data_IF_278850822996
#
_entry.id   IF_278850822996
#
_cell.length_a   1.000
_cell.length_b   1.000
_cell.length_c   1.000
_cell.angle_alpha   90.00
_cell.angle_beta   90.00
_cell.angle_gamma   90.00
#
_symmetry.space_group_name_H-M   'P 1'
#
loop_
_entity.id
_entity.type
_entity.pdbx_description
1 polymer ?
#
# COMPACT_ATOMS: atom_id res chain seq x y z
N UNK A 1 -86.70 40.94 -80.55
CA UNK A 1 -86.19 40.31 -79.20
C UNK A 1 -85.29 39.75 -79.93
N UNK A 2 -83.89 39.44 -79.40
CA UNK A 2 -82.87 38.26 -79.45
C UNK A 2 -82.25 37.66 -77.66
N UNK A 3 -82.55 37.31 -78.02
CA UNK A 3 -82.14 36.66 -76.55
C UNK A 3 -80.59 36.00 -76.65
N UNK A 4 -79.69 36.72 -75.57
CA UNK A 4 -78.42 36.41 -76.11
C UNK A 4 -78.16 34.94 -74.92
N UNK A 5 -77.54 34.07 -75.75
CA UNK A 5 -77.35 32.53 -74.81
C UNK A 5 -76.30 32.79 -74.21
N UNK A 6 -75.77 32.46 -72.99
CA UNK A 6 -74.84 32.85 -72.32
C UNK A 6 -74.07 31.40 -71.74
N UNK A 7 -72.87 31.05 -72.85
CA UNK A 7 -72.12 29.42 -72.78
C UNK A 7 -71.44 29.70 -71.04
N UNK A 8 -72.39 28.68 -70.34
CA UNK A 8 -71.36 28.32 -68.90
C UNK A 8 -70.26 27.16 -69.77
N UNK A 9 -68.64 27.13 -69.17
CA UNK A 9 -67.96 26.35 -69.16
C UNK A 9 -67.87 25.14 -68.45
N UNK A 10 -67.82 23.79 -68.71
CA UNK A 10 -67.98 22.76 -68.23
C UNK A 10 -67.94 22.40 -66.75
N UNK A 11 -68.06 22.11 -65.73
CA UNK A 11 -67.49 21.73 -64.28
C UNK A 11 -66.20 21.12 -64.86
N UNK A 12 -66.82 19.93 -65.08
CA UNK A 12 -65.36 19.02 -65.32
C UNK A 12 -64.17 19.80 -65.89
N UNK A 13 -63.91 20.84 -66.85
CA UNK A 13 -62.34 21.11 -67.41
C UNK A 13 -61.90 21.98 -66.17
N UNK A 14 -62.84 22.68 -65.26
CA UNK A 14 -62.03 23.50 -64.24
C UNK A 14 -61.66 22.78 -62.95
N UNK A 15 -62.27 21.58 -63.09
CA UNK A 15 -61.97 20.42 -62.12
C UNK A 15 -60.56 19.66 -62.42
N UNK A 16 -60.26 19.43 -63.67
CA UNK A 16 -59.00 18.61 -64.43
C UNK A 16 -58.18 19.87 -64.06
N UNK A 17 -58.31 21.31 -64.39
CA UNK A 17 -57.21 22.17 -64.39
C UNK A 17 -56.63 22.13 -62.50
N UNK A 18 -58.03 22.31 -62.01
CA UNK A 18 -57.67 22.30 -60.28
C UNK A 18 -56.68 21.05 -59.74
N UNK A 19 -56.99 20.19 -60.49
CA UNK A 19 -56.15 18.76 -60.07
C UNK A 19 -54.98 19.29 -60.78
N UNK A 20 -54.86 19.22 -62.12
CA UNK A 20 -53.18 19.51 -62.48
C UNK A 20 -52.64 20.41 -61.96
N UNK A 21 -53.08 21.52 -61.61
CA UNK A 21 -52.44 22.80 -60.41
C UNK A 21 -52.01 22.14 -59.45
N UNK A 22 -52.77 21.64 -58.27
CA UNK A 22 -52.28 20.96 -56.98
C UNK A 22 -51.34 19.82 -57.15
N UNK A 23 -51.68 19.16 -58.29
CA UNK A 23 -50.34 17.97 -58.49
C UNK A 23 -49.02 18.71 -59.38
N UNK A 24 -48.88 20.01 -60.02
CA UNK A 24 -47.81 20.22 -60.31
C UNK A 24 -47.46 21.61 -59.07
N UNK A 25 -48.30 21.52 -57.97
CA UNK A 25 -47.59 22.09 -56.83
C UNK A 25 -47.05 21.49 -55.69
N UNK A 26 -47.59 20.25 -56.31
CA UNK A 26 -47.27 18.88 -54.78
C UNK A 26 -45.44 18.13 -55.49
N UNK A 27 -45.54 18.18 -57.01
CA UNK A 27 -44.41 17.91 -57.42
C UNK A 27 -43.11 19.21 -57.79
N UNK A 28 -43.39 20.65 -57.02
CA UNK A 28 -42.93 21.54 -56.86
C UNK A 28 -42.43 21.90 -55.33
N UNK A 29 -42.88 21.23 -54.64
CA UNK A 29 -42.48 21.16 -52.98
C UNK A 29 -42.12 20.09 -53.04
N UNK A 30 -42.32 19.13 -53.95
CA UNK A 30 -41.30 17.89 -53.60
C UNK A 30 -40.15 18.02 -54.23
N UNK A 31 -39.86 18.54 -55.37
CA UNK A 31 -39.01 18.88 -55.86
C UNK A 31 -38.34 20.17 -55.30
N UNK A 32 -38.41 21.23 -54.44
CA UNK A 32 -37.62 21.69 -53.26
C UNK A 32 -36.66 21.03 -52.35
N UNK A 33 -38.04 19.74 -51.20
CA UNK A 33 -37.59 19.38 -50.43
C UNK A 33 -36.35 18.50 -50.76
N UNK A 34 -36.54 17.60 -52.27
CA UNK A 34 -35.36 16.77 -52.77
C UNK A 34 -34.36 17.70 -52.67
N UNK A 35 -34.04 18.88 -53.25
CA UNK A 35 -32.59 19.91 -53.67
C UNK A 35 -32.67 20.22 -52.17
N UNK A 36 -33.63 20.43 -51.25
CA UNK A 36 -32.78 20.85 -49.89
C UNK A 36 -32.23 20.02 -49.24
N UNK A 37 -33.08 18.98 -48.74
CA UNK A 37 -32.07 17.42 -48.62
C UNK A 37 -31.02 16.94 -48.99
N UNK A 38 -30.98 17.04 -50.87
CA UNK A 38 -29.54 16.38 -51.38
C UNK A 38 -28.39 17.91 -50.80
N UNK A 39 -28.72 19.60 -50.80
CA UNK A 39 -28.21 20.19 -50.35
C UNK A 39 -27.51 20.18 -48.98
N UNK A 40 -28.39 19.56 -48.13
CA UNK A 40 -28.02 19.36 -46.58
C UNK A 40 -26.90 18.42 -46.48
N UNK A 41 -27.34 17.27 -47.29
CA UNK A 41 -26.62 16.09 -47.09
C UNK A 41 -24.73 16.63 -47.76
N UNK A 42 -25.28 17.35 -48.88
CA UNK A 42 -23.82 17.53 -49.59
C UNK A 42 -23.07 18.84 -48.80
N UNK A 43 -23.83 19.66 -47.97
CA UNK A 43 -23.35 20.49 -46.88
C UNK A 43 -22.76 19.91 -45.63
N UNK A 44 -22.75 18.56 -45.14
CA UNK A 44 -22.16 17.82 -44.40
C UNK A 44 -20.57 17.85 -44.53
N UNK A 45 -20.32 18.57 -43.76
CA UNK A 45 -18.76 18.36 -43.41
C UNK A 45 -18.51 17.44 -42.71
N UNK A 46 -17.21 16.20 -42.95
CA UNK A 46 -17.38 15.38 -41.50
C UNK A 46 -16.75 16.03 -40.93
N UNK A 47 -17.72 15.67 -39.74
CA UNK A 47 -16.70 16.52 -38.46
C UNK A 47 -15.49 16.43 -37.83
N UNK A 48 -14.62 17.71 -37.35
CA UNK A 48 -13.21 17.63 -37.65
C UNK A 48 -12.81 16.71 -36.55
N UNK A 49 -11.94 15.76 -36.59
CA UNK A 49 -11.27 15.01 -36.19
C UNK A 49 -11.07 15.15 -34.74
N UNK A 50 -11.46 14.56 -33.71
CA UNK A 50 -11.22 14.48 -32.27
C UNK A 50 -9.62 14.41 -31.67
N UNK A 51 -9.07 15.39 -30.78
CA UNK A 51 -7.93 15.71 -30.59
C UNK A 51 -8.09 14.82 -29.40
N UNK A 52 -7.22 13.90 -29.40
CA UNK A 52 -6.79 12.84 -28.11
C UNK A 52 -5.58 12.68 -28.02
N UNK A 53 -5.35 12.51 -26.42
CA UNK A 53 -3.65 11.75 -25.85
C UNK A 53 -4.18 10.17 -26.16
N UNK A 54 -2.87 9.72 -26.35
CA UNK A 54 -2.92 8.40 -26.46
C UNK A 54 -1.32 7.57 -25.57
N UNK A 55 -2.05 6.52 -24.72
CA UNK A 55 -0.57 5.89 -24.41
C UNK A 55 -0.28 4.24 -25.04
N UNK A 56 1.10 3.49 -24.69
CA UNK A 56 0.70 2.36 -25.38
C UNK A 56 0.59 1.90 -24.16
N UNK A 57 -0.06 0.75 -24.19
CA UNK A 57 -0.38 -0.25 -23.16
C UNK A 57 1.17 -0.97 -23.21
N UNK A 58 1.86 -1.28 -22.33
CA UNK A 58 3.25 -1.76 -21.50
C UNK A 58 2.86 -2.71 -20.42
N UNK A 59 4.30 -3.64 -20.91
CA UNK A 59 3.99 -4.75 -19.34
C UNK A 59 5.43 -4.49 -18.22
N UNK A 60 4.16 -4.50 -17.42
CA UNK A 60 5.33 -4.16 -16.28
C UNK A 60 4.81 -5.27 -15.15
N UNK A 61 6.68 -5.68 -14.75
CA UNK A 61 6.42 -6.57 -13.46
C UNK A 61 5.75 -5.83 -12.37
N UNK A 62 4.80 -6.13 -11.28
CA UNK A 62 3.96 -5.53 -10.58
C UNK A 62 4.36 -6.76 -9.14
N UNK A 63 4.61 -6.58 -7.84
CA UNK A 63 4.82 -7.11 -6.93
C UNK A 63 3.17 -6.86 -6.14
N UNK A 64 2.37 -7.14 -5.50
CA UNK A 64 1.64 -7.61 -4.89
C UNK A 64 1.95 -7.04 -3.42
N UNK A 65 1.21 -6.05 -2.92
CA UNK A 65 1.48 -5.11 -1.57
C UNK A 65 0.39 -5.60 -0.73
N UNK A 66 0.40 -5.37 0.69
CA UNK A 66 -0.67 -5.75 1.83
C UNK A 66 -0.18 -4.32 2.82
N UNK A 67 -1.02 -3.14 2.49
CA UNK A 67 -1.07 -2.35 3.49
C UNK A 67 -1.61 -1.39 4.84
N UNK A 68 -0.45 -1.25 5.27
CA UNK A 68 -1.24 -1.16 6.93
C UNK A 68 -0.28 0.13 7.70
N UNK A 69 -0.87 0.38 8.70
CA UNK A 69 -0.56 1.26 9.56
C UNK A 69 0.06 0.62 10.50
N UNK A 70 0.97 0.61 11.61
CA UNK A 70 2.31 0.45 12.22
C UNK A 70 2.44 1.45 13.05
N UNK A 71 2.93 0.90 14.11
CA UNK A 71 3.71 1.83 15.20
C UNK A 71 5.16 1.44 15.71
N UNK A 72 5.85 1.97 15.61
CA UNK A 72 7.29 1.51 16.13
C UNK A 72 7.59 1.22 17.17
N UNK A 73 8.47 0.72 17.85
CA UNK A 73 8.57 0.13 19.08
C UNK A 73 9.79 0.14 19.23
N UNK A 74 10.50 0.05 20.50
CA UNK A 74 12.14 -0.47 21.01
C UNK A 74 12.42 -2.21 20.89
N UNK A 75 13.45 -2.50 20.08
CA UNK A 75 13.44 -4.08 20.46
C UNK A 75 13.84 -4.15 21.90
N UNK A 76 13.89 -3.40 22.97
CA UNK A 76 13.83 -3.51 24.51
C UNK A 76 14.29 -2.19 24.76
N UNK A 77 13.15 -1.68 25.67
CA UNK A 77 12.68 -0.70 26.04
C UNK A 77 12.70 -0.70 27.79
N UNK A 78 13.43 0.11 28.95
CA UNK A 78 12.88 -0.88 30.41
C UNK A 78 12.74 0.87 30.79
N UNK A 79 12.67 1.04 31.83
CA UNK A 79 12.42 2.32 33.13
C UNK A 79 12.98 1.92 33.93
N UNK A 80 14.34 2.34 34.43
CA UNK A 80 15.59 1.95 35.20
C UNK A 80 15.05 2.40 36.37
N UNK A 81 14.78 1.38 37.51
CA UNK A 81 14.31 2.37 38.86
C UNK A 81 15.77 1.04 39.81
N UNK A 82 15.56 1.88 40.83
CA UNK A 82 16.41 0.87 41.77
C UNK A 82 15.60 0.47 42.94
N UNK A 83 15.85 -0.68 43.04
CA UNK A 83 15.05 -1.69 44.45
C UNK A 83 15.29 -1.41 45.62
N UNK A 84 16.42 -0.61 46.45
CA UNK A 84 16.78 -0.17 47.22
C UNK A 84 16.35 1.60 47.51
N UNK A 85 15.76 2.20 49.07
CA UNK A 85 15.80 3.63 48.85
C UNK A 85 17.57 3.78 49.13
N UNK A 86 17.81 5.34 49.14
CA UNK A 86 19.37 5.81 49.62
C UNK A 86 19.30 7.27 48.90
N UNK A 87 20.56 7.86 49.51
CA UNK A 87 20.96 9.06 48.66
C UNK A 87 21.88 8.68 47.00
N UNK A 88 21.92 9.52 46.60
CA UNK A 88 22.19 10.23 45.29
C UNK A 88 23.28 10.26 45.69
N UNK A 89 24.90 9.79 45.16
CA UNK A 89 25.85 9.97 45.32
C UNK A 89 26.64 10.48 43.98
N UNK A 90 26.15 10.06 43.29
CA UNK A 90 26.61 10.26 41.52
C UNK A 90 25.83 9.66 40.82
N UNK A 91 25.78 10.74 39.74
CA UNK A 91 24.88 10.44 38.25
C UNK A 91 25.94 10.19 36.97
N UNK A 92 26.33 9.32 36.54
CA UNK A 92 27.24 9.00 35.59
C UNK A 92 26.43 8.83 33.87
N UNK A 93 25.37 9.35 33.62
CA UNK A 93 24.61 9.39 32.59
C UNK A 93 23.94 10.97 32.23
N UNK A 94 24.07 10.98 31.18
CA UNK A 94 23.34 12.36 30.78
C UNK A 94 22.00 12.21 30.33
N UNK A 95 21.52 12.85 30.00
CA UNK A 95 20.19 12.80 29.25
C UNK A 95 20.70 12.68 27.44
N UNK A 96 19.87 11.72 26.60
CA UNK A 96 20.19 11.29 25.40
C UNK A 96 21.23 10.47 25.05
N UNK A 97 22.57 10.11 26.17
CA UNK A 97 23.42 9.38 26.48
C UNK A 97 23.39 8.08 25.90
N UNK A 98 24.63 7.66 25.07
CA UNK A 98 24.33 6.06 24.47
C UNK A 98 25.04 5.58 25.27
N UNK A 99 24.63 4.13 26.11
CA UNK A 99 25.39 3.71 27.34
C UNK A 99 25.63 2.43 26.98
N UNK A 100 26.05 1.34 27.22
CA UNK A 100 26.83 0.18 27.22
C UNK A 100 26.36 -0.77 27.70
N UNK A 101 25.73 -2.33 27.69
CA UNK A 101 25.42 -2.78 28.93
C UNK A 101 26.14 -2.87 29.87
N UNK A 102 26.25 -2.86 31.23
CA UNK A 102 26.64 -3.11 32.85
C UNK A 102 27.23 -1.87 32.95
N UNK A 103 27.61 -0.92 31.81
CA UNK A 103 27.94 0.67 32.51
C UNK A 103 27.14 0.89 33.31
N UNK A 104 28.10 1.91 34.70
CA UNK A 104 27.31 2.34 36.02
C UNK A 104 26.72 3.51 35.57
N UNK A 105 25.15 3.95 35.47
CA UNK A 105 24.40 5.00 35.43
C UNK A 105 24.38 6.00 36.78
N UNK A 106 23.93 5.08 37.78
CA UNK A 106 24.10 5.55 38.69
C UNK A 106 24.14 5.15 40.13
N UNK A 107 24.64 5.58 41.21
CA UNK A 107 25.43 5.31 42.52
C UNK A 107 24.72 5.84 43.84
N UNK A 108 24.36 5.09 44.45
CA UNK A 108 23.67 5.83 45.96
C UNK A 108 24.69 5.51 46.96
N UNK A 109 24.68 6.10 47.82
CA UNK A 109 25.51 6.22 49.36
C UNK A 109 25.54 4.61 49.46
N UNK A 110 26.66 3.84 49.73
CA UNK A 110 27.00 2.59 49.92
C UNK A 110 27.98 2.54 51.08
N UNK A 111 28.78 3.80 51.26
CA UNK A 111 29.84 3.29 52.32
C UNK A 111 29.57 2.57 53.67
N UNK A 112 28.78 2.87 54.22
CA UNK A 112 28.22 1.63 55.40
C UNK A 112 28.03 0.10 54.80
N UNK A 113 27.44 -0.07 53.99
CA UNK A 113 27.35 -1.70 53.28
C UNK A 113 28.81 -1.87 52.79
N UNK A 114 29.63 -1.21 52.09
CA UNK A 114 31.27 -2.12 51.79
C UNK A 114 32.06 -1.68 53.37
N UNK A 115 31.51 -0.74 54.02
CA UNK A 115 32.28 -1.02 55.59
C UNK A 115 31.54 -2.47 55.99
N UNK A 116 30.47 -3.01 55.91
CA UNK A 116 30.14 -4.18 56.54
C UNK A 116 30.75 -5.31 55.55
N UNK A 117 30.71 -4.90 54.29
CA UNK A 117 31.43 -5.96 53.05
C UNK A 117 32.89 -6.48 53.55
N UNK A 118 33.73 -5.59 54.20
CA UNK A 118 35.02 -5.77 54.33
C UNK A 118 35.02 -6.80 55.98
N UNK A 119 34.39 -5.91 56.15
CA UNK A 119 34.31 -6.66 57.80
C UNK A 119 33.97 -8.22 57.81
N UNK A 120 32.36 -8.45 57.16
CA UNK A 120 32.60 -10.17 56.72
C UNK A 120 33.60 -10.42 56.17
N UNK A 121 34.20 -9.84 54.88
CA UNK A 121 35.41 -10.83 54.27
C UNK A 121 36.21 -11.26 55.03
N UNK A 122 36.83 -10.02 56.35
CA UNK A 122 37.55 -10.44 57.32
C UNK A 122 37.67 -11.65 57.91
N UNK A 123 35.97 -11.74 58.42
CA UNK A 123 35.39 -12.50 59.60
C UNK A 123 35.57 -14.32 58.44
N UNK A 124 35.63 -14.14 56.84
CA UNK A 124 35.26 -15.18 55.71
C UNK A 124 36.80 -15.38 55.88
N UNK A 125 38.23 -14.79 55.84
CA UNK A 125 39.32 -15.30 55.59
C UNK A 125 39.62 -15.36 56.77
N UNK A 126 39.59 -15.81 57.97
CA UNK A 126 40.13 -15.83 59.35
C UNK A 126 39.15 -17.69 59.17
N UNK A 127 37.96 -18.09 59.07
CA UNK A 127 37.35 -19.18 59.04
C UNK A 127 38.23 -19.68 58.27
N UNK A 128 38.37 -19.31 56.83
CA UNK A 128 39.34 -20.54 55.75
C UNK A 128 40.68 -20.70 56.56
N UNK A 129 41.17 -19.74 57.41
CA UNK A 129 42.61 -20.60 57.73
C UNK A 129 42.33 -21.06 58.91
N UNK A 130 40.86 -21.17 59.91
CA UNK A 130 40.51 -22.13 60.88
C UNK A 130 39.88 -23.32 60.34
N UNK A 131 39.22 -23.25 59.18
CA UNK A 131 38.83 -24.75 58.62
C UNK A 131 40.37 -25.37 58.18
N UNK A 132 41.16 -24.77 57.42
CA UNK A 132 42.35 -25.66 56.68
C UNK A 132 43.09 -25.76 57.72
N UNK A 133 43.48 -25.42 58.76
CA UNK A 133 43.58 -26.07 60.32
C UNK A 133 43.67 -26.96 60.83
N UNK A 134 41.62 -27.38 60.65
CA UNK A 134 41.47 -27.99 61.46
C UNK A 134 41.11 -29.69 60.37
N UNK A 135 41.37 -29.20 59.02
CA UNK A 135 41.40 -30.14 57.89
C UNK A 135 42.87 -31.00 58.06
N UNK A 136 44.04 -29.93 58.49
CA UNK A 136 45.33 -30.64 58.63
C UNK A 136 45.20 -31.81 59.93
N UNK A 137 44.72 -31.15 60.78
CA UNK A 137 44.47 -31.53 62.29
C UNK A 137 43.57 -33.09 62.47
N UNK A 138 42.39 -32.72 61.39
CA UNK A 138 41.87 -34.29 61.26
C UNK A 138 43.13 -35.22 60.02
N UNK A 139 43.29 -35.13 59.32
CA UNK A 139 44.70 -35.96 58.62
C UNK A 139 45.43 -36.60 59.68
N UNK A 140 45.90 -35.93 60.50
CA UNK A 140 46.87 -36.36 61.54
C UNK A 140 45.87 -36.85 63.21
N UNK A 141 44.61 -36.99 62.77
CA UNK A 141 43.55 -37.49 63.99
C UNK A 141 43.54 -36.91 65.46
N UNK A 142 44.17 -35.55 65.56
CA UNK A 142 44.20 -34.73 66.51
C UNK A 142 42.66 -33.97 66.60
N UNK A 143 42.09 -33.87 65.66
CA UNK A 143 40.62 -33.81 66.10
C UNK A 143 39.58 -34.41 65.81
N UNK A 144 38.45 -34.19 66.53
CA UNK A 144 37.50 -35.57 65.99
C UNK A 144 36.66 -34.87 64.31
N UNK A 145 35.55 -36.22 63.83
CA UNK A 145 35.38 -35.44 62.58
C UNK A 145 34.31 -34.51 63.37
N UNK A 146 33.60 -34.35 63.94
CA UNK A 146 32.76 -33.01 64.57
C UNK A 146 33.21 -32.01 64.15
N UNK A 147 34.21 -31.59 65.28
CA UNK A 147 34.77 -30.79 64.98
C UNK A 147 35.79 -29.81 63.47
N UNK A 148 35.75 -30.76 62.80
CA UNK A 148 36.26 -30.33 61.29
C UNK A 148 34.71 -30.32 60.48
N UNK A 149 33.48 -30.98 60.96
CA UNK A 149 32.16 -30.27 60.20
C UNK A 149 31.59 -29.54 60.20
N UNK A 150 32.04 -28.94 61.93
CA UNK A 150 31.60 -27.69 62.18
C UNK A 150 32.52 -26.58 61.89
N UNK A 151 34.03 -26.48 61.64
CA UNK A 151 34.60 -25.70 61.04
C UNK A 151 34.38 -25.65 59.41
N UNK A 152 33.73 -26.82 59.22
CA UNK A 152 32.95 -26.47 57.54
C UNK A 152 32.13 -25.86 57.37
N UNK A 153 31.27 -25.78 58.21
CA UNK A 153 29.70 -25.35 58.31
C UNK A 153 29.90 -24.00 58.40
N UNK A 154 30.93 -23.40 59.22
CA UNK A 154 30.80 -21.90 60.12
C UNK A 154 31.91 -21.57 58.62
N UNK A 155 32.55 -22.01 58.05
CA UNK A 155 33.07 -21.60 56.83
C UNK A 155 32.39 -21.08 55.70
N UNK A 156 31.58 -21.92 55.45
CA UNK A 156 30.07 -21.79 54.17
C UNK A 156 29.41 -21.11 54.93
N UNK A 157 29.02 -20.70 56.32
CA UNK A 157 28.31 -19.63 56.74
C UNK A 157 28.96 -18.40 56.94
N UNK A 158 30.09 -17.96 56.68
CA UNK A 158 30.57 -16.92 56.73
C UNK A 158 30.73 -16.36 55.15
N UNK A 159 30.99 -17.43 54.54
CA UNK A 159 31.23 -17.25 52.86
C UNK A 159 29.36 -16.67 52.87
N UNK A 160 28.46 -17.47 53.00
CA UNK A 160 27.26 -16.89 52.35
C UNK A 160 26.51 -15.75 53.09
N UNK A 161 27.44 -15.09 53.95
CA UNK A 161 27.31 -13.58 55.09
C UNK A 161 27.67 -12.51 53.55
N UNK A 162 29.34 -12.94 53.09
CA UNK A 162 29.69 -12.20 52.33
C UNK A 162 28.54 -11.81 51.08
N UNK A 163 28.37 -13.09 50.23
CA UNK A 163 27.67 -12.55 49.13
C UNK A 163 26.91 -12.59 49.42
N UNK A 164 25.49 -12.71 50.45
CA UNK A 164 24.58 -11.67 50.86
C UNK A 164 24.79 -10.33 50.62
N UNK A 165 26.29 -9.73 51.69
CA UNK A 165 26.30 -8.59 51.65
C UNK A 165 26.52 -8.31 50.20
N UNK A 166 27.37 -8.67 49.35
CA UNK A 166 27.78 -8.38 47.96
C UNK A 166 26.33 -7.73 47.20
N UNK A 167 25.74 -8.92 47.17
CA UNK A 167 24.30 -8.22 46.79
C UNK A 167 23.75 -7.10 47.37
N UNK A 168 24.21 -6.70 48.51
CA UNK A 168 23.30 -5.52 49.00
C UNK A 168 23.86 -3.98 48.35
N UNK A 169 25.28 -4.33 48.49
CA UNK A 169 25.97 -3.27 47.75
C UNK A 169 25.63 -3.23 46.44
N UNK A 170 25.95 -4.64 45.66
CA UNK A 170 25.45 -4.28 44.07
C UNK A 170 23.75 -3.41 43.94
N UNK A 171 22.97 -3.86 44.74
CA UNK A 171 21.68 -3.10 44.90
C UNK A 171 21.61 -1.32 44.90
N UNK A 172 23.03 -1.03 45.78
CA UNK A 172 23.04 0.86 45.41
C UNK A 172 23.35 1.20 44.27
N UNK A 173 24.24 0.21 43.49
CA UNK A 173 24.58 0.42 41.66
C UNK A 173 23.38 0.50 40.75
N UNK A 174 23.00 1.58 40.24
CA UNK A 174 22.32 1.08 38.58
C UNK A 174 23.03 1.15 37.64
N UNK A 175 22.80 -0.01 36.86
CA UNK A 175 24.00 -0.44 35.49
C UNK A 175 22.78 -0.99 34.11
N UNK A 176 23.69 -0.53 33.86
CA UNK A 176 22.52 0.04 32.23
C UNK A 176 22.42 -2.23 31.73
N UNK A 177 20.87 -2.88 31.68
CA UNK A 177 20.97 -3.84 31.67
C UNK A 177 21.05 -4.42 30.51
N UNK A 178 21.27 -3.42 29.08
CA UNK A 178 21.64 -3.73 27.51
C UNK A 178 22.27 -2.21 27.21
N UNK A 179 22.53 -2.52 26.60
CA UNK A 179 23.23 -1.35 25.69
C UNK A 179 22.32 -0.53 24.70
N UNK A 180 22.10 0.96 24.98
CA UNK A 180 20.85 1.77 24.58
C UNK A 180 21.09 3.02 24.23
N UNK A 181 20.27 3.70 24.24
CA UNK A 181 20.28 5.12 24.22
C UNK A 181 19.08 5.51 25.60
N UNK A 182 20.36 6.47 26.33
CA UNK A 182 19.42 6.74 27.77
C UNK A 182 18.40 8.10 27.69
N UNK A 183 17.55 7.72 27.98
CA UNK A 183 16.37 9.04 27.72
C UNK A 183 16.44 10.54 29.00
N UNK A 184 15.58 11.36 29.56
CA UNK A 184 15.70 12.43 30.03
C UNK A 184 16.26 11.77 31.38
N UNK A 185 17.44 12.04 32.29
CA UNK A 185 17.34 12.06 33.57
C UNK A 185 17.45 12.97 34.11
N UNK A 186 16.32 12.85 34.99
CA UNK A 186 15.91 14.24 36.06
C UNK A 186 16.19 14.39 37.48
N UNK A 187 17.58 12.98 37.57
CA UNK A 187 17.39 12.93 39.23
C UNK A 187 18.62 13.09 39.12
N UNK A 188 19.58 14.18 40.19
CA UNK A 188 20.44 15.21 40.78
C UNK A 188 21.24 13.93 42.17
N UNK A 189 22.81 14.41 42.07
CA UNK A 189 23.42 14.03 43.09
C UNK A 189 22.59 14.94 44.31
N UNK A 190 22.43 14.03 45.14
CA UNK A 190 22.03 14.87 46.77
C UNK A 190 20.70 14.45 46.89
N UNK A 191 19.79 13.71 46.12
CA UNK A 191 18.33 13.35 45.77
C UNK A 191 18.14 11.95 46.64
N UNK A 192 16.92 11.64 47.59
CA UNK A 192 17.01 10.70 48.10
C UNK A 192 15.40 10.01 47.23
N UNK A 193 16.28 8.71 47.04
CA UNK A 193 15.19 7.63 46.73
C UNK A 193 14.37 6.97 47.16
N UNK A 194 13.16 7.06 46.64
CA UNK A 194 12.37 5.44 47.20
C UNK A 194 12.62 3.86 45.80
N UNK A 195 12.33 2.98 46.32
CA UNK A 195 12.56 2.70 45.70
C UNK A 195 11.12 2.09 44.58
N UNK A 196 11.79 1.53 43.23
CA UNK A 196 10.50 1.63 42.55
C UNK A 196 10.60 3.11 41.57
N UNK A 197 11.20 4.45 41.95
CA UNK A 197 11.25 5.42 41.31
C UNK A 197 12.11 5.68 39.88
N UNK A 198 11.49 5.64 38.90
CA UNK A 198 12.16 5.67 37.95
C UNK A 198 13.12 6.70 37.66
N UNK A 199 14.47 6.46 37.56
CA UNK A 199 15.57 6.99 37.00
C UNK A 199 15.63 7.23 35.86
N UNK A 200 15.96 6.65 35.00
CA UNK A 200 16.23 7.31 33.18
C UNK A 200 15.42 5.71 32.55
N UNK A 201 14.57 6.28 31.24
CA UNK A 201 14.34 4.94 30.55
C UNK A 201 15.58 4.60 29.60
N UNK A 202 15.61 3.45 29.34
CA UNK A 202 16.61 2.92 28.50
C UNK A 202 16.13 2.33 27.52
N UNK A 203 16.27 2.78 26.08
CA UNK A 203 16.08 2.27 24.90
C UNK A 203 16.72 1.73 23.58
N UNK A 204 16.83 0.61 23.18
CA UNK A 204 17.47 0.25 21.99
C UNK A 204 16.88 0.17 20.94
N UNK A 205 17.26 1.40 20.14
CA UNK A 205 16.89 2.06 19.28
C UNK A 205 17.01 1.26 17.58
N UNK A 206 18.26 0.81 17.17
CA UNK A 206 18.82 -0.22 17.01
C UNK A 206 19.11 -1.57 16.77
N UNK A 207 18.49 -2.21 16.39
CA UNK A 207 17.16 -2.24 15.17
C UNK A 207 16.22 -1.68 15.82
N UNK A 208 15.00 -1.19 15.37
CA UNK A 208 13.45 -0.78 15.37
C UNK A 208 12.86 -1.73 15.38
N UNK A 209 11.56 -2.13 15.98
CA UNK A 209 10.43 -2.99 15.81
C UNK A 209 9.33 -2.16 14.97
N UNK A 210 8.56 -2.14 14.07
CA UNK A 210 7.02 -2.11 13.70
C UNK A 210 6.07 -3.10 13.83
N UNK A 211 4.73 -2.60 14.73
CA UNK A 211 4.12 -3.62 15.06
C UNK A 211 2.68 -3.08 14.30
N UNK A 212 2.34 -4.03 13.51
CA UNK A 212 1.07 -3.37 12.77
C UNK A 212 0.12 -4.55 12.70
N UNK A 213 -0.93 -4.34 11.94
CA UNK A 213 -1.98 -5.32 12.14
C UNK A 213 -3.07 -5.56 10.42
N UNK A 214 -3.00 -6.32 10.16
CA UNK A 214 -3.01 -6.77 8.75
C UNK A 214 -4.48 -7.80 8.79
N UNK A 215 -5.86 -7.50 8.14
CA UNK A 215 -7.03 -8.77 8.17
C UNK A 215 -6.66 -9.84 8.13
N UNK A 216 -7.14 -10.84 8.59
CA UNK A 216 -7.14 -12.20 8.83
C UNK A 216 -7.13 -13.09 7.48
N UNK A 217 -8.03 -12.44 6.19
CA UNK A 217 -7.62 -12.87 4.85
C UNK A 217 -6.72 -13.15 4.18
N UNK A 218 -5.94 -12.01 4.45
CA UNK A 218 -4.38 -12.02 4.38
C UNK A 218 -2.96 -12.51 4.71
N UNK A 219 -3.95 -13.00 5.30
CA UNK A 219 -2.55 -14.36 6.30
C UNK A 219 -2.20 -15.46 5.45
N UNK A 220 -3.18 -15.81 4.68
CA UNK A 220 -2.94 -16.95 4.14
C UNK A 220 -1.06 -16.50 2.89
N UNK A 221 -1.06 -15.63 2.48
CA UNK A 221 0.02 -14.45 1.75
C UNK A 221 1.43 -13.90 2.57
N UNK A 222 0.89 -14.40 4.14
CA UNK A 222 1.77 -13.60 4.93
C UNK A 222 2.93 -14.65 5.21
N UNK A 223 4.53 -14.28 5.18
CA UNK A 223 5.44 -15.29 5.65
C UNK A 223 6.45 -14.49 6.55
N UNK A 224 6.84 -15.18 7.53
CA UNK A 224 8.26 -14.49 7.79
C UNK A 224 9.34 -14.51 7.06
N UNK A 225 9.84 -13.18 7.08
CA UNK A 225 11.32 -13.13 6.33
C UNK A 225 10.99 -12.32 4.83
N UNK A 226 9.87 -11.92 4.47
CA UNK A 226 9.00 -11.17 3.43
C UNK A 226 9.67 -9.65 3.77
N UNK A 227 9.76 -9.21 2.67
CA UNK A 227 10.71 -7.46 2.66
C UNK A 227 9.16 -6.47 3.22
N UNK A 228 9.45 -5.51 3.28
CA UNK A 228 8.17 -4.65 3.63
C UNK A 228 9.25 -3.08 3.49
N UNK A 229 8.43 -2.32 3.01
CA UNK A 229 8.69 -0.85 3.01
C UNK A 229 8.09 0.43 3.95
N UNK A 230 9.02 0.92 5.02
CA UNK A 230 8.28 1.96 5.66
C UNK A 230 8.14 3.44 5.26
N UNK A 231 7.08 3.89 5.38
CA UNK A 231 6.72 5.54 4.80
C UNK A 231 6.28 6.14 6.28
N UNK A 232 7.45 7.66 6.57
CA UNK A 232 7.04 8.24 8.11
C UNK A 232 6.60 9.35 7.20
N UNK A 233 5.21 10.12 8.33
CA UNK A 233 4.95 11.43 7.75
C UNK A 233 6.02 12.48 8.06
N UNK A 234 6.78 11.96 9.30
CA UNK A 234 8.26 12.78 9.74
C UNK A 234 9.42 12.45 9.14
N UNK A 235 9.06 12.13 7.77
CA UNK A 235 10.52 12.26 6.93
C UNK A 235 9.86 11.98 5.48
N UNK A 236 9.19 13.01 4.89
CA UNK A 236 8.37 12.79 3.38
C UNK A 236 9.74 12.28 2.58
N UNK A 237 9.46 11.58 1.31
CA UNK A 237 10.07 11.37 0.30
C UNK A 237 11.13 9.98 1.08
N UNK A 238 11.24 9.70 2.16
CA UNK A 238 12.54 8.73 2.54
C UNK A 238 11.33 7.62 3.21
N UNK A 239 11.97 6.53 2.25
CA UNK A 239 11.59 4.89 2.94
C UNK A 239 12.66 4.20 3.66
N UNK A 240 11.98 3.68 4.29
CA UNK A 240 12.89 2.70 5.47
C UNK A 240 12.72 0.95 5.50
N UNK A 241 13.26 0.61 4.62
CA UNK A 241 13.38 -1.27 4.37
C UNK A 241 13.33 -2.23 5.66
N UNK A 242 12.65 -3.00 5.72
CA UNK A 242 12.71 -3.92 6.18
C UNK A 242 11.88 -5.69 6.34
N UNK A 243 11.82 -6.09 7.27
CA UNK A 243 11.67 -7.49 7.41
C UNK A 243 10.14 -7.89 8.03
N UNK A 244 9.80 -8.96 7.70
CA UNK A 244 8.47 -9.89 8.93
C UNK A 244 9.52 -10.10 9.53
N UNK A 245 9.16 -10.12 10.96
CA UNK A 245 10.11 -10.73 12.18
C UNK A 245 9.47 -11.96 12.54
N UNK A 246 7.86 -11.87 12.51
CA UNK A 246 6.76 -12.67 13.48
C UNK A 246 5.58 -12.20 12.85
N UNK A 247 4.46 -13.13 12.88
CA UNK A 247 3.36 -13.29 12.96
C UNK A 247 2.69 -13.86 13.82
N UNK A 248 1.83 -13.19 14.48
CA UNK A 248 0.44 -13.64 15.82
C UNK A 248 -0.05 -14.96 15.59
N UNK A 249 -0.33 -16.07 16.18
CA UNK A 249 -0.47 -17.16 16.34
C UNK A 249 -2.22 -16.81 16.50
N UNK A 250 -2.41 -16.11 17.04
CA UNK A 250 -3.35 -15.41 17.78
C UNK A 250 -4.61 -14.66 16.58
N UNK A 251 -5.35 -14.52 16.49
CA UNK A 251 -6.32 -13.55 15.70
C UNK A 251 -7.14 -13.06 16.68
N UNK A 252 -6.96 -11.60 16.45
CA UNK A 252 -8.14 -10.82 17.14
C UNK A 252 -9.36 -11.38 17.09
N UNK A 253 -10.39 -11.45 17.76
CA UNK A 253 -11.83 -12.15 17.70
C UNK A 253 -12.85 -10.56 17.48
N UNK A 254 -12.21 -9.43 18.16
CA UNK A 254 -13.17 -8.28 17.75
C UNK A 254 -13.09 -7.63 16.59
N UNK A 255 -11.81 -7.85 16.37
CA UNK A 255 -11.00 -6.56 15.28
C UNK A 255 -10.93 -7.52 13.80
N UNK A 256 -10.58 -9.32 14.28
CA UNK A 256 -10.43 -9.74 12.83
C UNK A 256 -9.12 -9.54 12.49
N UNK A 257 -8.46 -9.08 12.84
CA UNK A 257 -6.82 -8.91 12.23
C UNK A 257 -5.85 -9.25 13.39
N UNK A 258 -4.62 -9.69 12.81
CA UNK A 258 -3.86 -10.20 13.09
C UNK A 258 -2.54 -9.71 13.24
N UNK A 259 -1.91 -9.70 14.24
CA UNK A 259 -0.49 -8.28 14.67
C UNK A 259 0.50 -9.13 13.85
N UNK A 260 1.03 -8.71 13.34
CA UNK A 260 2.45 -8.60 12.79
C UNK A 260 3.94 -8.10 13.41
N UNK A 261 5.26 -8.32 13.31
CA UNK A 261 5.88 -7.59 13.87
C UNK A 261 7.25 -7.92 13.02
N UNK A 262 7.39 -6.47 12.10
CA UNK A 262 8.47 -6.50 11.29
C UNK A 262 10.00 -5.79 11.86
N UNK A 263 11.03 -6.27 11.78
CA UNK A 263 12.42 -5.49 11.91
C UNK A 263 12.76 -4.63 10.85
N UNK A 264 13.38 -3.45 11.13
CA UNK A 264 13.64 -2.41 10.53
C UNK A 264 15.14 -1.78 11.33
N UNK A 265 16.22 -2.00 10.32
CA UNK A 265 17.66 -1.21 10.66
C UNK A 265 17.77 -0.03 11.01
N UNK A 266 18.25 0.23 12.38
CA UNK A 266 17.78 1.95 12.44
C UNK A 266 19.33 2.53 12.53
N UNK A 267 20.38 2.84 11.71
CA UNK A 267 22.09 3.05 11.79
C UNK A 267 22.08 4.36 12.05
N UNK A 268 20.84 5.36 11.63
CA UNK A 268 21.11 6.74 11.83
C UNK A 268 20.41 6.95 13.18
N UNK A 269 19.19 6.14 14.06
CA UNK A 269 18.86 6.24 15.18
C UNK A 269 18.02 7.30 14.78
N UNK A 270 17.35 7.78 13.59
CA UNK A 270 16.06 8.58 13.70
C UNK A 270 15.16 8.23 13.56
N UNK A 271 14.51 6.54 13.68
CA UNK A 271 13.24 6.13 13.96
C UNK A 271 13.22 6.32 15.44
N UNK A 272 12.57 6.38 16.04
CA UNK A 272 11.88 6.58 17.45
C UNK A 272 10.65 5.67 17.54
N UNK A 273 10.92 5.53 18.81
CA UNK A 273 9.61 4.04 19.30
C UNK A 273 8.54 5.46 19.78
N UNK A 274 7.20 5.10 19.27
CA UNK A 274 5.55 5.56 19.60
C UNK A 274 5.08 6.33 18.05
N UNK A 275 6.58 6.41 16.84
CA UNK A 275 6.17 7.26 15.78
C UNK A 275 4.99 6.23 14.77
N UNK A 276 4.43 6.81 14.36
CA UNK A 276 3.70 5.79 13.31
C UNK A 276 4.19 5.88 12.10
N UNK A 277 4.14 4.70 11.39
CA UNK A 277 4.32 4.40 10.00
C UNK A 277 3.21 4.04 8.89
N UNK A 278 3.43 4.27 7.96
CA UNK A 278 2.83 3.47 6.42
C UNK A 278 3.48 2.50 6.12
N UNK A 279 3.05 0.86 6.26
CA UNK A 279 3.95 -0.26 6.39
C UNK A 279 3.39 -0.70 4.45
N UNK A 280 4.22 -1.41 3.83
CA UNK A 280 3.93 -1.67 2.33
C UNK A 280 4.23 -3.35 2.84
N UNK A 281 4.05 -4.42 2.93
CA UNK A 281 4.51 -5.84 2.54
C UNK A 281 4.48 -6.23 1.74
N UNK A 282 5.70 -6.67 0.90
CA UNK A 282 5.48 -7.20 -0.12
C UNK A 282 4.77 -8.23 -0.30
N UNK A 283 3.95 -9.05 -0.51
CA UNK A 283 3.48 -10.44 -0.65
C UNK A 283 3.50 -11.42 -2.42
N UNK A 284 3.38 -12.47 -2.01
CA UNK A 284 3.13 -13.47 -3.37
C UNK A 284 4.40 -13.16 -4.61
N UNK A 285 4.33 -13.63 -5.51
CA UNK A 285 5.52 -13.54 -6.71
C UNK A 285 4.95 -12.29 -7.60
N UNK A 286 6.58 -11.77 -7.82
CA UNK A 286 5.72 -10.77 -9.30
C UNK A 286 5.21 -11.39 -10.00
N UNK A 287 4.54 -10.62 -10.58
CA UNK A 287 3.70 -11.26 -11.68
C UNK A 287 3.60 -9.85 -13.04
N UNK A 288 3.99 -10.30 -14.58
CA UNK A 288 4.02 -9.30 -15.28
C UNK A 288 2.50 -8.67 -16.02
N UNK A 289 1.87 -7.63 -15.65
CA UNK A 289 0.57 -7.59 -15.95
C UNK A 289 1.15 -6.07 -17.02
N UNK A 290 -0.02 -6.12 -17.53
CA UNK A 290 -0.12 -5.29 -18.69
C UNK A 290 -0.60 -3.62 -18.18
N UNK A 291 0.03 -2.97 -18.21
CA UNK A 291 -0.75 -1.85 -17.85
C UNK A 291 -1.06 -0.76 -18.46
N UNK A 292 -2.18 0.38 -17.98
CA UNK A 292 -2.48 1.91 -18.56
C UNK A 292 -2.65 2.51 -17.46
N UNK A 293 -2.57 3.65 -17.80
CA UNK A 293 -2.93 5.08 -16.89
C UNK A 293 -4.64 4.81 -17.20
N UNK A 294 -4.93 4.73 -15.28
CA UNK A 294 -6.39 4.83 -15.06
C UNK A 294 -7.54 5.50 -15.84
N UNK A 295 -6.76 6.63 -16.48
CA UNK A 295 -7.82 7.90 -17.36
C UNK A 295 -7.83 7.00 -18.46
N UNK A 296 -7.19 5.84 -18.76
CA UNK A 296 -7.29 5.48 -20.03
C UNK A 296 -8.96 4.49 -20.38
N UNK A 297 -9.29 3.85 -18.88
CA UNK A 297 -10.26 3.10 -19.07
C UNK A 297 -11.65 4.00 -18.54
N UNK A 298 -12.47 3.44 -19.11
CA UNK A 298 -13.45 4.05 -19.29
C UNK A 298 -14.46 3.26 -18.42
N UNK A 299 -15.59 3.28 -17.51
CA UNK A 299 -15.89 2.31 -16.48
C UNK A 299 -17.93 2.81 -16.76
N UNK A 300 -18.35 1.31 -17.48
CA UNK A 300 -19.47 2.02 -18.11
C UNK A 300 -20.29 0.50 -17.06
N UNK A 301 -21.77 0.74 -17.03
CA UNK A 301 -22.70 -0.34 -15.94
C UNK A 301 -22.70 -1.28 -16.98
N UNK A 302 -22.09 -1.32 -18.51
CA UNK A 302 -22.31 -3.02 -19.02
C UNK A 302 -20.62 -3.21 -18.98
N UNK A 303 -19.44 -2.70 -18.49
CA UNK A 303 -18.57 -3.71 -18.35
C UNK A 303 -17.06 -2.18 -18.56
N UNK A 304 -16.12 -2.56 -18.85
CA UNK A 304 -15.13 -1.76 -18.56
C UNK A 304 -14.66 -1.84 -20.07
N UNK A 305 -14.08 -0.35 -20.33
CA UNK A 305 -14.29 -0.20 -22.25
C UNK A 305 -12.46 0.58 -21.74
N UNK A 306 -11.77 0.62 -23.31
CA UNK A 306 -10.90 1.58 -23.32
C UNK A 306 -11.07 1.60 -25.30
N UNK A 307 -10.58 2.71 -25.46
CA UNK A 307 -10.38 3.28 -26.90
C UNK A 307 -9.44 2.70 -28.00
N UNK A 308 -9.21 2.06 -28.62
CA UNK A 308 -8.05 1.24 -29.16
C UNK A 308 -8.01 2.25 -30.13
N UNK A 309 -6.94 3.09 -30.42
CA UNK A 309 -6.14 3.55 -31.65
C UNK A 309 -6.09 2.51 -33.07
N UNK A 310 -6.67 2.77 -34.01
CA UNK A 310 -6.41 1.71 -35.48
C UNK A 310 -6.00 2.32 -36.47
N UNK A 311 -5.92 2.15 -37.62
CA UNK A 311 -5.70 2.45 -39.27
C UNK A 311 -7.33 2.02 -39.42
N UNK A 312 -7.81 3.12 -40.48
CA UNK A 312 -9.15 2.36 -40.97
C UNK A 312 -9.03 1.52 -41.59
N UNK A 313 -7.99 0.69 -42.09
CA UNK A 313 -7.78 -0.64 -42.68
C UNK A 313 -8.27 -1.91 -42.10
N UNK A 314 -7.58 -1.38 -40.29
CA UNK A 314 -6.93 -2.69 -39.35
C UNK A 314 -8.96 -2.29 -38.58
N UNK A 315 -9.38 -1.68 -38.02
CA UNK A 315 -10.52 -1.15 -37.77
C UNK A 315 -12.04 -2.22 -38.56
N UNK A 316 -11.66 -2.01 -39.84
CA UNK A 316 -12.77 -2.66 -40.82
C UNK A 316 -11.94 -4.25 -40.87
N UNK A 317 -10.56 -4.83 -41.02
CA UNK A 317 -10.40 -6.15 -40.75
C UNK A 317 -10.82 -6.57 -39.24
N UNK A 318 -11.12 -5.94 -38.20
CA UNK A 318 -11.79 -6.54 -37.21
C UNK A 318 -12.92 -6.28 -37.02
N UNK A 319 -13.79 -5.41 -37.43
CA UNK A 319 -15.53 -5.51 -37.52
C UNK A 319 -15.50 -6.83 -38.50
N UNK A 320 -15.08 -7.33 -39.23
CA UNK A 320 -14.98 -8.35 -40.02
C UNK A 320 -14.49 -9.34 -39.77
N UNK A 321 -13.97 -9.89 -38.98
CA UNK A 321 -13.48 -11.21 -38.28
C UNK A 321 -14.21 -11.29 -36.91
N UNK A 322 -14.61 -9.90 -36.12
CA UNK A 322 -15.67 -10.30 -35.08
C UNK A 322 -17.31 -10.75 -35.50
N UNK A 323 -17.53 -9.91 -36.77
CA UNK A 323 -18.78 -10.47 -37.65
C UNK A 323 -19.22 -11.47 -38.11
N UNK A 324 -17.36 -12.41 -38.71
CA UNK A 324 -17.05 -13.77 -39.13
C UNK A 324 -17.42 -14.40 -37.81
N UNK A 325 -16.71 -14.68 -36.44
CA UNK A 325 -16.81 -15.41 -35.63
C UNK A 325 -18.08 -15.44 -34.56
N UNK A 326 -19.13 -14.15 -34.67
CA UNK A 326 -20.44 -14.33 -34.33
C UNK A 326 -21.38 -14.82 -35.32
N UNK A 327 -20.99 -15.26 -36.37
CA UNK A 327 -21.99 -15.89 -37.05
C UNK A 327 -21.74 -17.60 -37.19
N UNK A 328 -20.74 -17.65 -37.08
CA UNK A 328 -20.18 -18.97 -36.43
C UNK A 328 -20.18 -19.51 -35.43
N UNK A 329 -20.46 -18.54 -33.91
CA UNK A 329 -21.24 -19.26 -32.99
C UNK A 329 -22.89 -19.36 -32.86
N UNK A 330 -23.72 -18.84 -33.84
CA UNK A 330 -24.96 -19.06 -33.65
C UNK A 330 -25.41 -20.43 -34.81
N UNK A 331 -24.72 -21.17 -35.19
CA UNK A 331 -25.11 -22.09 -36.01
C UNK A 331 -26.01 -23.74 -35.04
N UNK A 332 -26.95 -22.59 -34.42
CA UNK A 332 -28.24 -23.48 -33.91
C UNK A 332 -29.62 -23.64 -34.74
N UNK A 333 -29.70 -24.69 -35.36
CA UNK A 333 -30.92 -25.19 -36.41
C UNK A 333 -32.11 -24.17 -36.29
N UNK A 334 -32.92 -23.52 -37.08
CA UNK A 334 -34.12 -22.46 -37.10
C UNK A 334 -35.47 -23.41 -36.77
N UNK A 335 -35.60 -22.79 -35.39
CA UNK A 335 -37.19 -22.72 -34.82
C UNK A 335 -37.75 -21.39 -35.47
N UNK A 336 -38.43 -21.80 -36.57
CA UNK A 336 -39.79 -20.68 -36.70
C UNK A 336 -39.96 -20.22 -35.85
N UNK A 337 -40.39 -18.74 -36.06
CA UNK A 337 -41.06 -17.64 -35.20
C UNK A 337 -40.73 -16.69 -36.18
N UNK A 338 -42.37 -16.35 -36.76
CA UNK A 338 -42.65 -15.47 -37.41
C UNK A 338 -41.86 -13.79 -37.68
N UNK A 339 -41.82 -14.11 -38.64
CA UNK A 339 -41.38 -12.16 -39.52
C UNK A 339 -42.59 -10.98 -38.65
N UNK A 340 -41.27 -10.44 -38.07
CA UNK A 340 -41.72 -9.18 -37.99
C UNK A 340 -40.99 -8.52 -38.72
N UNK A 341 -40.76 -7.68 -39.73
CA UNK A 341 -39.90 -7.66 -40.82
C UNK A 341 -40.28 -5.76 -40.04
N UNK A 342 -39.31 -5.41 -39.55
CA UNK A 342 -38.67 -4.36 -39.16
C UNK A 342 -36.90 -4.12 -39.69
N UNK A 343 -37.15 -3.43 -41.13
CA UNK A 343 -36.26 -2.93 -41.85
C UNK A 343 -35.04 -2.37 -41.32
N UNK A 344 -34.03 -3.45 -40.90
CA UNK A 344 -32.49 -3.51 -40.93
C UNK A 344 -32.24 -2.41 -41.48
N UNK A 345 -32.31 -0.84 -41.64
CA UNK A 345 -31.32 -0.08 -42.03
C UNK A 345 -29.90 -0.32 -42.70
N UNK A 346 -29.54 -0.77 -43.93
CA UNK A 346 -28.05 -0.57 -44.39
C UNK A 346 -27.62 0.67 -43.62
N UNK A 347 -26.27 0.41 -43.20
CA UNK A 347 -25.28 1.60 -42.54
C UNK A 347 -25.29 2.20 -43.89
N UNK A 348 -25.58 4.04 -43.90
CA UNK A 348 -25.78 4.74 -44.68
C UNK A 348 -23.77 4.98 -44.95
N UNK A 349 -23.74 4.71 -46.27
CA UNK A 349 -22.31 5.04 -46.66
C UNK A 349 -21.64 6.75 -46.15
N UNK A 350 -21.77 6.40 -45.15
CA UNK A 350 -20.68 7.51 -44.45
C UNK A 350 -19.85 7.84 -45.59
N UNK A 351 -18.97 9.62 -45.33
CA UNK A 351 -18.10 10.25 -46.08
C UNK A 351 -16.76 8.94 -45.93
N UNK A 352 -16.08 8.33 -46.79
CA UNK A 352 -15.34 7.24 -47.06
C UNK A 352 -13.96 8.40 -46.32
N UNK A 353 -13.73 7.94 -45.28
CA UNK A 353 -12.41 8.37 -44.44
C UNK A 353 -11.01 7.29 -45.54
N UNK A 354 -10.19 8.00 -45.50
CA UNK A 354 -8.84 7.56 -46.27
C UNK A 354 -8.91 6.14 -45.29
N UNK A 355 -7.59 5.30 -46.06
CA UNK A 355 -7.54 3.87 -45.59
C UNK A 355 -6.41 4.29 -44.29
N UNK A 356 -5.82 5.30 -44.26
CA UNK A 356 -4.51 5.73 -43.52
C UNK A 356 -5.13 6.20 -42.34
N UNK A 357 -6.62 7.03 -42.05
CA UNK A 357 -6.95 7.71 -41.27
C UNK A 357 -6.84 7.05 -39.78
N UNK A 358 -6.58 7.28 -39.12
CA UNK A 358 -6.84 6.78 -37.46
C UNK A 358 -7.86 7.28 -37.18
N UNK A 359 -8.54 5.98 -36.61
CA UNK A 359 -9.98 5.44 -36.04
C UNK A 359 -9.56 4.76 -34.78
N UNK A 360 -10.64 5.25 -33.69
CA UNK A 360 -10.65 4.69 -32.91
C UNK A 360 -12.06 3.48 -32.34
N UNK A 361 -11.58 2.58 -32.02
CA UNK A 361 -12.81 1.30 -31.57
C UNK A 361 -12.45 1.04 -30.10
N UNK A 362 -13.73 1.12 -30.01
CA UNK A 362 -14.09 0.93 -28.09
C UNK A 362 -13.73 -0.81 -27.99
N UNK A 363 -13.47 -1.16 -27.42
CA UNK A 363 -12.49 -2.76 -26.77
C UNK A 363 -12.95 -2.96 -25.14
N UNK A 364 -13.67 -4.02 -24.89
CA UNK A 364 -14.27 -4.55 -23.92
C UNK A 364 -12.60 -5.12 -23.11
N UNK A 365 -12.38 -4.59 -21.97
CA UNK A 365 -11.42 -5.17 -21.17
C UNK A 365 -11.81 -5.04 -19.59
N UNK A 366 -10.79 -6.09 -18.88
CA UNK A 366 -11.09 -7.15 -17.66
C UNK A 366 -9.85 -6.08 -17.39
N UNK A 367 -9.58 -5.19 -15.84
CA UNK A 367 -9.18 -4.52 -15.34
C UNK A 367 -8.65 -5.47 -14.15
N UNK A 368 -7.70 -5.34 -13.38
CA UNK A 368 -6.85 -5.75 -12.43
C UNK A 368 -6.81 -4.89 -11.06
N UNK A 369 -5.82 -5.30 -10.18
CA UNK A 369 -5.23 -4.49 -9.13
C UNK A 369 -4.70 -2.72 -9.63
N UNK A 370 -4.87 -1.73 -9.14
CA UNK A 370 -3.98 -0.49 -9.68
C UNK A 370 -2.80 -0.21 -8.81
N UNK A 371 -2.12 0.42 -8.92
CA UNK A 371 -0.70 0.99 -8.63
C UNK A 371 -0.84 2.41 -8.96
N UNK A 372 -0.72 3.53 -8.05
CA UNK A 372 -0.64 4.22 -8.46
C UNK A 372 -2.11 5.13 -9.52
N UNK A 373 -0.98 5.77 -10.40
CA UNK A 373 -1.80 6.08 -11.69
C UNK A 373 -2.56 4.99 -12.43
N UNK A 374 -1.85 3.95 -12.30
CA UNK A 374 -1.54 2.67 -13.58
C UNK A 374 -3.07 1.30 -13.21
N UNK A 375 -3.20 0.71 -13.57
CA UNK A 375 -4.24 -0.36 -13.91
C UNK A 375 -3.75 -1.41 -14.65
N UNK A 376 -3.72 -2.57 -14.07
CA UNK A 376 -3.40 -3.60 -14.70
C UNK A 376 -4.78 -4.07 -15.69
N UNK A 377 -4.44 -4.45 -16.50
CA UNK A 377 -5.48 -5.14 -17.60
C UNK A 377 -4.99 -6.56 -17.61
N UNK A 378 -6.50 -7.46 -17.34
CA UNK A 378 -6.14 -8.74 -17.18
C UNK A 378 -6.13 -9.78 -18.57
N UNK A 379 -7.24 -8.72 -19.28
CA UNK A 379 -8.00 -9.65 -20.58
C UNK A 379 -8.23 -8.19 -21.98
N UNK A 380 -8.25 -8.39 -22.98
CA UNK A 380 -9.13 -7.65 -24.35
C UNK A 380 -7.97 -6.60 -24.63
N UNK A 381 -6.43 -7.04 -24.09
CA UNK A 381 -6.28 -5.95 -24.85
C UNK A 381 -4.28 -6.74 -24.51
N UNK A 382 -3.79 -6.11 -26.37
CA UNK A 382 -2.28 -7.19 -26.34
C UNK A 382 -1.38 -5.92 -25.59
N UNK A 383 0.03 -6.36 -25.55
CA UNK A 383 0.94 -5.20 -25.59
C UNK A 383 1.72 -4.87 -26.84
N UNK A 384 1.15 -3.35 -26.81
CA UNK A 384 1.99 -2.58 -27.47
C UNK A 384 0.68 -2.10 -28.17
N UNK A 385 -0.36 -2.20 -28.08
CA UNK A 385 -1.79 -1.59 -28.22
C UNK A 385 -1.25 -0.11 -28.01
N UNK A 386 -1.68 0.84 -28.79
CA UNK A 386 -1.86 2.33 -28.60
C UNK A 386 -3.58 2.67 -28.26
N UNK A 387 -3.51 3.20 -26.87
CA UNK A 387 -5.01 3.57 -26.49
C UNK A 387 -5.24 4.76 -26.28
N UNK A 388 -6.23 6.26 -25.97
CA UNK A 388 -6.58 6.88 -25.93
C UNK A 388 -6.49 7.45 -24.04
N UNK A 389 -5.94 8.13 -23.83
CA UNK A 389 -5.90 8.17 -22.39
C UNK A 389 -6.79 9.64 -21.93
N UNK A 390 -7.35 10.72 -23.38
CA UNK A 390 -7.95 11.51 -22.99
C UNK A 390 -8.78 12.39 -23.77
N UNK A 391 -9.52 12.85 -23.84
CA UNK A 391 -10.71 13.11 -24.54
C UNK A 391 -11.91 12.02 -25.34
N UNK A 392 -12.05 10.95 -24.52
CA UNK A 392 -13.06 9.83 -24.90
C UNK A 392 -14.35 10.11 -24.45
N UNK A 393 -14.95 11.28 -23.73
CA UNK A 393 -16.28 11.51 -23.31
C UNK A 393 -16.63 11.93 -24.91
N UNK A 394 -16.23 12.50 -26.00
CA UNK A 394 -16.80 12.74 -26.93
C UNK A 394 -16.49 11.53 -28.05
N UNK A 395 -15.76 10.64 -27.61
CA UNK A 395 -15.69 9.67 -28.81
C UNK A 395 -16.88 8.51 -29.27
N UNK A 396 -17.02 7.84 -30.35
CA UNK A 396 -17.94 6.87 -30.63
C UNK A 396 -17.12 6.02 -31.71
N UNK A 397 -16.99 4.64 -31.39
CA UNK A 397 -16.49 3.61 -31.93
C UNK A 397 -16.39 3.99 -33.95
N UNK A 398 -15.31 4.04 -34.16
CA UNK A 398 -15.23 4.28 -35.66
C UNK A 398 -14.95 5.61 -35.78
N UNK A 399 -14.62 6.93 -34.70
CA UNK A 399 -15.10 8.00 -35.10
C UNK A 399 -12.96 8.27 -35.56
N UNK A 400 -13.27 9.51 -36.33
CA UNK A 400 -11.84 9.97 -36.69
C UNK A 400 -11.39 10.66 -35.81
N UNK A 401 -9.94 10.61 -35.52
CA UNK A 401 -8.66 11.07 -34.30
C UNK A 401 -7.64 11.47 -34.83
N UNK A 402 -7.43 12.73 -33.84
CA UNK A 402 -6.04 13.25 -34.24
C UNK A 402 -4.93 13.13 -33.17
N UNK A 403 -4.14 12.48 -32.88
CA UNK A 403 -3.55 12.47 -31.89
C UNK A 403 -2.78 13.99 -31.78
N UNK A 404 -2.97 14.40 -30.24
CA UNK A 404 -2.04 15.46 -29.77
C UNK A 404 -1.32 15.23 -27.94
N UNK A 405 -0.32 14.63 -28.13
CA UNK A 405 0.56 13.92 -26.90
C UNK A 405 1.44 15.09 -25.93
N UNK A 406 0.99 16.48 -26.25
CA UNK A 406 1.50 17.61 -25.77
C UNK A 406 1.38 17.75 -24.05
N UNK A 407 0.27 17.00 -23.87
CA UNK A 407 -0.24 17.10 -22.35
C UNK A 407 -0.69 15.74 -22.20
N UNK A 408 0.00 14.71 -21.54
CA UNK A 408 -0.44 13.27 -21.58
C UNK A 408 -0.72 13.50 -19.74
N UNK A 409 -1.75 12.56 -19.77
CA UNK A 409 -2.39 12.54 -18.04
C UNK A 409 -1.10 11.85 -17.13
N UNK A 410 -1.02 12.36 -15.76
CA UNK A 410 -0.46 11.14 -14.72
C UNK A 410 -0.07 10.14 -15.24
N UNK A 411 0.92 8.91 -15.27
CA UNK A 411 1.19 7.42 -15.05
C UNK A 411 1.79 7.29 -14.21
N UNK A 412 2.44 7.91 -13.42
CA UNK A 412 3.18 7.42 -12.52
C UNK A 412 2.70 5.84 -11.48
N UNK A 413 3.57 5.38 -11.15
CA UNK A 413 3.18 3.90 -10.82
C UNK A 413 3.62 4.15 -9.05
N UNK A 414 3.86 5.39 -8.36
CA UNK A 414 4.37 6.17 -6.96
C UNK A 414 3.16 7.35 -7.57
N UNK A 415 2.26 7.90 -7.69
CA UNK A 415 2.37 9.32 -7.19
C UNK A 415 2.42 10.39 -6.22
N UNK A 416 3.33 11.14 -6.05
CA UNK A 416 3.38 11.93 -4.72
C UNK A 416 2.35 13.02 -5.00
N UNK A 417 1.71 13.01 -3.65
CA UNK A 417 0.93 14.01 -3.39
C UNK A 417 0.82 15.34 -3.79
N UNK A 418 0.02 16.11 -5.23
CA UNK A 418 -0.30 17.35 -5.04
C UNK A 418 -0.54 18.24 -4.23
N UNK A 419 0.05 18.69 -2.85
CA UNK A 419 -0.77 19.58 -2.24
C UNK A 419 -1.07 20.74 -3.11
N UNK A 420 -2.27 21.11 -3.28
CA UNK A 420 -3.28 21.99 -4.07
C UNK A 420 -3.80 23.22 -2.50
#
# INVERSE_FOLDING_TARGET
MQTRVENKPSTTKRMIVMIVAVLALVAVIAGIKVLSIMRMIAASKPPPPAVVSTAKATSQDWQPELHAVGTLRAVRGADLALDVAGLVTRVNVKSGDEVRQGQLLLQLRDSEDIALLHQLEAAAALADVTFARARDQLAVQVISKADYDQSAADLKAKHAAVTQQEVNVAKKQLRAPFSGRAGIVTINPGTYLNPGTTIVTLQQLDPIYVDFHLPQKDLAELRTGQKLTLGLDAFPGRTFGGTVSAISPKVDSDTRNVQVEAKVPNPDRVLTPGMFASVSVEVGSKQRHLTLPQTAVVYNPYGETVFVVLTKAEADRRQAAEAAATAAANDDPPKEKQQDQRAAKKPGKGPQLPPDALVVQQTFVTTGPTRGDQVAILKGLDEGVEVVTSGQIKLKSGAPIRIDNSVQPANSPNPTPQEH
#
